data_IF_902786425265
#
_entry.id   IF_902786425265
#
_cell.length_a   1.000
_cell.length_b   1.000
_cell.length_c   1.000
_cell.angle_alpha   90.00
_cell.angle_beta   90.00
_cell.angle_gamma   90.00
#
_symmetry.space_group_name_H-M   'P 1'
#
loop_
_entity.id
_entity.type
_entity.pdbx_description
1 polymer ?
#
# COMPACT_ATOMS: atom_id res chain seq x y z
N UNK A 1 -21.05 35.79 -7.34
CA UNK A 1 -19.75 34.99 -8.13
C UNK A 1 -18.97 35.66 -9.03
N UNK A 2 -18.57 36.84 -8.45
CA UNK A 2 -17.71 38.26 -9.13
C UNK A 2 -16.37 37.33 -9.93
N UNK A 3 -15.67 36.73 -9.05
CA UNK A 3 -14.19 36.08 -10.15
C UNK A 3 -14.31 35.27 -11.12
N UNK A 4 -15.71 34.39 -11.89
CA UNK A 4 -15.58 33.56 -13.07
C UNK A 4 -14.89 33.06 -12.76
N UNK A 5 -14.16 32.32 -12.13
CA UNK A 5 -12.77 31.41 -12.15
C UNK A 5 -11.34 31.96 -12.25
N UNK A 6 -11.47 32.84 -12.85
CA UNK A 6 -10.21 33.39 -13.42
C UNK A 6 -8.76 33.41 -12.30
N UNK A 7 -9.21 33.19 -11.08
CA UNK A 7 -8.08 32.92 -9.92
C UNK A 7 -8.70 31.39 -9.24
N UNK A 8 -8.20 30.52 -9.21
CA UNK A 8 -8.44 29.21 -9.21
C UNK A 8 -8.01 29.11 -7.67
N UNK A 9 -8.83 28.38 -6.54
CA UNK A 9 -8.32 28.19 -5.42
C UNK A 9 -7.73 26.66 -5.21
N UNK A 10 -6.97 26.01 -4.54
CA UNK A 10 -6.20 24.80 -4.87
C UNK A 10 -5.77 24.99 -2.86
N UNK A 11 -5.79 23.42 -2.57
CA UNK A 11 -5.74 23.47 -1.56
C UNK A 11 -4.51 21.88 -1.53
N UNK A 12 -3.81 21.59 -0.75
CA UNK A 12 -2.63 20.80 -1.02
C UNK A 12 -3.32 19.30 -0.81
N UNK A 13 -2.98 18.41 -1.19
CA UNK A 13 -3.44 16.86 -0.87
C UNK A 13 -2.88 16.44 0.25
N UNK A 14 -2.12 17.34 1.34
CA UNK A 14 -1.17 16.62 2.26
C UNK A 14 -1.53 17.84 3.76
N UNK A 15 -2.54 18.39 2.96
CA UNK A 15 -2.94 18.98 4.51
C UNK A 15 -4.40 18.15 5.46
N UNK A 16 -4.53 17.99 6.35
CA UNK A 16 -5.71 17.57 7.50
C UNK A 16 -7.25 17.72 6.50
N UNK A 17 -7.69 16.88 6.86
CA UNK A 17 -9.00 17.53 6.78
C UNK A 17 -9.92 18.35 7.42
N UNK A 18 -9.66 18.68 8.40
CA UNK A 18 -10.14 20.03 9.31
C UNK A 18 -9.48 21.39 8.75
N UNK A 19 -9.02 21.20 8.07
CA UNK A 19 -8.15 22.23 6.95
C UNK A 19 -9.22 22.75 5.47
N UNK A 20 -9.99 21.77 5.43
CA UNK A 20 -10.87 21.60 3.83
C UNK A 20 -12.06 22.61 3.93
N UNK A 21 -12.22 23.74 5.26
CA UNK A 21 -13.32 24.14 5.55
C UNK A 21 -14.74 23.52 4.76
N UNK A 22 -15.18 22.32 5.19
CA UNK A 22 -16.21 21.22 4.67
C UNK A 22 -16.42 21.38 2.45
N UNK A 23 -14.80 22.22 2.05
CA UNK A 23 -15.27 21.75 0.75
C UNK A 23 -14.63 20.76 -0.39
N UNK A 24 -14.63 19.56 0.36
CA UNK A 24 -13.86 18.47 0.03
C UNK A 24 -14.89 17.81 -0.90
N UNK A 25 -16.20 18.11 -0.75
CA UNK A 25 -16.97 17.50 -1.88
C UNK A 25 -16.98 18.25 -3.25
N UNK A 26 -16.15 19.29 -2.94
CA UNK A 26 -16.30 20.36 -4.36
C UNK A 26 -14.81 20.24 -5.09
N UNK A 27 -13.98 19.31 -4.60
CA UNK A 27 -12.77 19.74 -4.88
C UNK A 27 -12.14 18.01 -6.02
N UNK A 28 -11.40 19.05 -6.96
CA UNK A 28 -11.13 17.98 -8.41
C UNK A 28 -9.50 18.20 -7.70
N UNK A 29 -8.84 16.61 -8.21
CA UNK A 29 -7.35 16.40 -8.01
C UNK A 29 -7.27 17.02 -9.58
N UNK A 30 -5.55 17.94 -9.22
CA UNK A 30 -5.24 18.04 -10.54
C UNK A 30 -3.53 18.36 -10.02
N UNK A 31 -2.81 17.02 -10.39
CA UNK A 31 -1.29 16.92 -10.11
C UNK A 31 -1.38 16.58 -8.25
N UNK A 32 -0.66 17.11 -7.91
CA UNK A 32 -1.04 17.10 -6.48
C UNK A 32 -1.69 18.83 -5.41
N UNK A 33 -2.59 19.27 -6.00
CA UNK A 33 -3.15 19.77 -5.53
C UNK A 33 -4.80 19.50 -5.76
N UNK A 34 -5.85 19.68 -5.12
CA UNK A 34 -7.13 19.93 -5.14
C UNK A 34 -7.45 21.18 -5.73
N UNK A 35 -8.32 21.33 -6.85
CA UNK A 35 -8.66 22.77 -7.10
C UNK A 35 -10.21 22.49 -6.58
N UNK A 36 -10.36 23.90 -6.32
CA UNK A 36 -11.97 23.93 -5.54
C UNK A 36 -13.13 24.46 -7.19
N UNK A 37 -14.14 23.48 -7.47
CA UNK A 37 -14.72 23.66 -8.75
C UNK A 37 -16.16 23.43 -7.92
N UNK A 38 -17.00 24.46 -9.09
CA UNK A 38 -18.74 24.38 -8.25
C UNK A 38 -19.30 23.17 -8.93
N UNK A 39 -18.56 21.90 -8.91
CA UNK A 39 -19.05 20.57 -9.45
C UNK A 39 -19.28 19.77 -8.02
N UNK A 40 -20.35 19.38 -7.31
CA UNK A 40 -20.62 18.90 -6.14
C UNK A 40 -20.81 17.07 -6.39
N UNK A 41 -19.53 16.70 -5.83
CA UNK A 41 -19.17 15.00 -6.31
C UNK A 41 -19.63 14.42 -5.04
N UNK A 42 -19.97 13.05 -4.97
CA UNK A 42 -19.77 12.13 -3.21
C UNK A 42 -18.23 11.87 -3.78
N UNK A 43 -17.85 12.21 -2.56
CA UNK A 43 -16.33 11.44 -2.00
C UNK A 43 -16.66 10.00 -1.90
N UNK A 44 -15.70 9.26 -3.73
CA UNK A 44 -16.28 8.32 -3.65
C UNK A 44 -14.67 7.47 -3.69
N UNK A 45 -13.96 7.51 -3.57
CA UNK A 45 -12.53 6.82 -2.99
C UNK A 45 -11.95 7.29 -1.65
N UNK A 46 -11.63 6.29 -0.81
CA UNK A 46 -10.31 6.28 0.21
C UNK A 46 -8.63 6.50 -0.37
N UNK A 47 -8.48 7.96 -0.08
CA UNK A 47 -7.49 8.54 -0.21
C UNK A 47 -7.55 9.27 -1.40
N UNK A 48 -8.47 10.01 -1.57
CA UNK A 48 -8.99 10.88 -2.95
C UNK A 48 -9.79 11.82 -2.46
N UNK A 49 -9.75 13.06 -1.97
CA UNK A 49 -11.28 14.18 -1.82
C UNK A 49 -11.40 14.59 -3.04
N UNK A 50 -12.71 14.24 -3.27
CA UNK A 50 -13.65 14.72 -4.57
C UNK A 50 -13.77 13.80 -5.54
N UNK A 51 -13.38 14.85 -6.73
CA UNK A 51 -13.27 14.09 -8.16
C UNK A 51 -12.20 13.77 -8.66
N UNK A 52 -12.00 13.09 -9.70
CA UNK A 52 -10.55 13.06 -10.51
C UNK A 52 -11.81 13.42 -12.00
N UNK A 53 -11.02 14.72 -12.75
CA UNK A 53 -11.33 14.70 -14.16
C UNK A 53 -10.00 13.85 -14.61
N UNK A 54 -10.04 12.51 -15.52
CA UNK A 54 -9.02 11.77 -15.80
C UNK A 54 -8.56 12.25 -17.25
N UNK A 55 -8.93 13.25 -17.58
CA UNK A 55 -8.31 13.83 -19.04
C UNK A 55 -7.62 15.16 -18.69
N UNK A 56 -7.87 15.91 -17.70
CA UNK A 56 -6.35 17.01 -16.82
C UNK A 56 -5.75 16.53 -16.38
N UNK A 57 -6.19 15.55 -15.21
CA UNK A 57 -5.04 14.77 -14.36
C UNK A 57 -4.02 14.25 -15.17
N UNK A 58 -4.09 13.39 -16.26
CA UNK A 58 -3.71 12.29 -17.39
C UNK A 58 -2.91 13.70 -18.54
N UNK A 59 -2.76 14.43 -18.55
CA UNK A 59 -2.43 15.94 -19.13
C UNK A 59 -1.40 16.04 -18.12
N UNK A 60 -1.49 16.52 -16.89
CA UNK A 60 -0.86 17.15 -15.87
C UNK A 60 0.42 16.24 -15.71
N UNK A 61 -0.06 14.76 -15.25
CA UNK A 61 0.71 13.77 -14.90
C UNK A 61 1.58 13.05 -16.09
N UNK A 62 1.02 13.21 -16.66
CA UNK A 62 1.47 12.44 -17.98
C UNK A 62 2.83 13.37 -18.60
N UNK A 63 2.53 14.27 -18.77
CA UNK A 63 3.48 15.61 -19.97
C UNK A 63 3.70 16.50 -19.43
N UNK A 64 2.72 16.92 -18.07
CA UNK A 64 4.07 18.32 -17.73
C UNK A 64 4.70 18.62 -16.08
N UNK A 65 3.95 17.17 -15.64
CA UNK A 65 5.10 16.96 -14.33
C UNK A 65 6.63 16.62 -14.56
N UNK A 66 6.71 17.35 -13.43
CA UNK A 66 8.88 17.12 -13.27
C UNK A 66 8.83 16.41 -12.02
N UNK A 67 9.46 15.16 -11.67
CA UNK A 67 9.89 14.50 -10.98
C UNK A 67 10.85 14.81 -10.17
N UNK A 68 11.70 15.84 -10.11
CA UNK A 68 12.99 16.21 -9.72
C UNK A 68 13.89 15.37 -9.98
N UNK A 69 14.06 14.76 -11.24
CA UNK A 69 15.53 14.15 -11.39
C UNK A 69 15.10 12.60 -11.34
N UNK A 70 14.13 12.13 -10.62
CA UNK A 70 13.71 10.44 -10.28
C UNK A 70 13.49 9.95 -11.50
N UNK A 71 12.92 10.48 -12.75
CA UNK A 71 12.31 9.86 -14.07
C UNK A 71 13.86 9.52 -14.74
N UNK A 72 14.81 10.70 -14.74
CA UNK A 72 15.79 11.00 -15.94
C UNK A 72 17.51 10.84 -15.15
N UNK A 73 17.96 10.56 -13.93
CA UNK A 73 18.95 10.60 -13.30
C UNK A 73 18.20 9.68 -11.89
N UNK A 74 18.08 8.78 -11.33
CA UNK A 74 17.74 7.87 -10.44
C UNK A 74 18.98 7.44 -9.70
N UNK A 75 19.93 7.10 -10.67
CA UNK A 75 21.29 6.49 -9.54
C UNK A 75 22.17 7.17 -9.25
N UNK A 76 21.59 8.83 -9.29
CA UNK A 76 22.73 9.97 -9.06
C UNK A 76 21.64 10.65 -7.93
N UNK A 77 20.58 10.25 -7.33
CA UNK A 77 19.82 10.69 -6.87
C UNK A 77 19.62 9.86 -5.10
N UNK A 78 20.30 10.85 -4.22
CA UNK A 78 20.04 10.15 -2.68
C UNK A 78 18.71 10.59 -2.04
N UNK A 79 17.92 9.50 -1.62
CA UNK A 79 16.45 10.16 -1.16
C UNK A 79 16.95 9.40 0.53
N UNK A 80 16.89 10.28 1.43
CA UNK A 80 16.69 9.98 3.00
C UNK A 80 15.32 9.48 3.18
N UNK A 81 15.14 8.85 4.56
CA UNK A 81 13.70 8.91 5.19
C UNK A 81 12.36 9.76 4.59
N UNK A 82 12.74 11.10 5.13
CA UNK A 82 11.64 11.86 4.59
C UNK A 82 11.36 12.26 3.30
N UNK A 83 12.80 12.42 2.51
CA UNK A 83 12.28 12.74 1.09
C UNK A 83 11.90 11.60 -0.07
N UNK A 84 11.66 9.82 0.53
CA UNK A 84 10.96 8.88 -0.04
C UNK A 84 9.43 9.06 0.50
N UNK A 85 9.09 9.77 1.73
CA UNK A 85 7.62 9.50 2.21
C UNK A 85 6.83 10.65 1.09
N UNK A 86 7.63 11.17 0.59
CA UNK A 86 6.67 11.96 -0.68
C UNK A 86 6.66 11.66 -1.66
N UNK A 87 7.09 10.61 -2.26
CA UNK A 87 6.79 9.52 -2.98
C UNK A 87 5.38 8.84 -3.19
N UNK A 88 4.86 8.76 -1.77
CA UNK A 88 3.34 8.33 -1.55
C UNK A 88 2.38 9.01 -1.54
N UNK A 89 3.01 10.61 -1.91
CA UNK A 89 2.23 11.79 -2.44
C UNK A 89 1.76 11.65 -3.93
N UNK A 90 2.63 11.61 -4.55
CA UNK A 90 3.09 10.57 -6.37
C UNK A 90 2.30 9.69 -6.54
N UNK A 91 2.67 8.09 -5.96
CA UNK A 91 1.82 7.36 -6.07
C UNK A 91 0.49 7.05 -6.01
N UNK A 92 -0.07 7.88 -5.18
CA UNK A 92 -1.53 8.24 -4.54
C UNK A 92 -2.55 8.99 -5.71
N UNK A 93 -1.79 9.83 -6.36
CA UNK A 93 -2.18 10.83 -7.39
C UNK A 93 -2.02 10.07 -8.79
N UNK A 94 -1.40 9.12 -9.04
CA UNK A 94 -1.23 8.04 -9.96
C UNK A 94 -2.29 6.82 -10.44
N UNK A 95 -2.40 6.70 -8.68
CA UNK A 95 -3.19 5.62 -8.27
C UNK A 95 -4.98 6.27 -8.82
N UNK A 96 -5.28 7.35 -8.19
CA UNK A 96 -6.46 7.66 -8.47
C UNK A 96 -6.71 8.14 -9.73
N UNK A 97 -5.54 8.11 -10.91
CA UNK A 97 -5.82 8.44 -12.03
C UNK A 97 -5.83 6.90 -12.83
N UNK A 98 -5.33 6.26 -12.68
CA UNK A 98 -5.12 4.47 -13.00
C UNK A 98 -6.70 4.46 -12.63
N UNK A 99 -7.22 4.61 -11.75
CA UNK A 99 -8.57 3.84 -10.73
C UNK A 99 -9.75 4.34 -11.76
N UNK A 100 -9.54 6.05 -12.38
CA UNK A 100 -10.71 6.82 -12.80
C UNK A 100 -11.11 6.20 -14.07
N UNK A 101 -9.97 5.82 -14.57
CA UNK A 101 -9.37 5.46 -16.19
C UNK A 101 -9.88 3.81 -16.35
N UNK A 102 -9.93 3.62 -15.30
CA UNK A 102 -10.31 1.77 -15.14
C UNK A 102 -12.21 2.18 -14.80
N UNK A 103 -12.27 3.03 -14.05
CA UNK A 103 -13.43 3.08 -13.91
C UNK A 103 -14.39 3.85 -15.16
N UNK A 104 -13.61 3.85 -16.21
CA UNK A 104 -14.06 4.60 -17.57
C UNK A 104 -13.85 3.56 -18.05
N UNK A 105 -13.76 2.53 -18.72
CA UNK A 105 -12.77 1.61 -19.51
C UNK A 105 -11.63 1.31 -20.40
N UNK A 106 -10.65 2.85 -19.99
CA UNK A 106 -9.92 3.33 -20.57
C UNK A 106 -8.67 2.71 -20.39
N UNK A 107 -8.50 1.54 -20.50
CA UNK A 107 -7.66 0.40 -20.31
C UNK A 107 -6.11 0.68 -20.80
N UNK A 108 -5.76 0.92 -21.91
CA UNK A 108 -4.99 1.06 -22.29
C UNK A 108 -4.32 2.48 -22.07
N UNK A 109 -5.01 3.46 -21.22
CA UNK A 109 -4.33 4.81 -20.59
C UNK A 109 -3.65 4.41 -19.39
N UNK A 110 -4.96 3.74 -18.62
CA UNK A 110 -4.57 3.11 -17.57
C UNK A 110 -3.31 2.47 -17.14
N UNK A 111 -3.05 1.39 -18.10
CA UNK A 111 -1.78 0.41 -18.31
C UNK A 111 -0.55 1.72 -18.54
N UNK A 112 -0.56 2.80 -19.46
CA UNK A 112 0.51 4.05 -19.49
C UNK A 112 0.74 4.48 -17.91
N UNK A 113 -0.26 5.00 -17.50
CA UNK A 113 -0.06 5.60 -16.40
C UNK A 113 0.02 4.78 -14.98
N UNK A 114 0.03 3.61 -15.13
CA UNK A 114 0.53 2.55 -13.97
C UNK A 114 1.62 2.03 -14.29
N UNK A 115 2.60 1.92 -15.66
CA UNK A 115 3.08 1.89 -16.38
C UNK A 115 5.15 3.12 -15.91
N UNK A 116 4.51 4.08 -16.06
CA UNK A 116 4.69 5.58 -15.88
C UNK A 116 5.21 5.78 -14.28
N UNK A 117 4.37 5.36 -13.33
CA UNK A 117 4.41 5.35 -11.83
C UNK A 117 5.39 4.58 -11.63
N UNK A 118 5.45 2.80 -11.97
CA UNK A 118 6.16 1.97 -11.74
C UNK A 118 7.39 2.48 -12.31
N UNK A 119 7.74 2.77 -13.57
CA UNK A 119 9.17 2.78 -14.11
C UNK A 119 9.87 4.07 -13.50
N UNK A 120 9.32 5.17 -12.89
CA UNK A 120 9.53 6.10 -12.20
C UNK A 120 10.20 5.57 -10.76
N UNK A 121 9.32 5.16 -10.06
CA UNK A 121 9.30 4.85 -8.48
C UNK A 121 9.32 3.35 -8.36
N UNK A 122 10.72 2.77 -9.02
CA UNK A 122 11.05 1.20 -8.68
C UNK A 122 11.21 1.16 -7.03
N UNK A 123 11.51 -0.48 -7.42
CA UNK A 123 11.67 -1.04 -5.62
C UNK A 123 12.91 -0.54 -5.15
N UNK A 124 13.84 -0.26 -5.96
CA UNK A 124 14.99 0.13 -5.47
C UNK A 124 15.32 1.44 -5.46
N UNK A 125 14.77 2.31 -6.00
CA UNK A 125 14.50 4.23 -5.57
C UNK A 125 13.52 4.46 -4.10
N UNK A 126 12.57 3.44 -4.22
CA UNK A 126 11.83 3.12 -3.19
C UNK A 126 10.66 2.13 -2.99
N UNK A 127 11.31 1.12 -2.00
CA UNK A 127 11.18 0.22 -1.82
C UNK A 127 9.23 -0.20 -1.95
N UNK A 128 8.93 -1.21 -2.65
CA UNK A 128 7.50 -1.00 -2.83
C UNK A 128 6.70 -1.06 -1.63
N UNK A 129 5.57 -0.22 -1.37
CA UNK A 129 4.95 0.08 -0.04
C UNK A 129 3.32 -0.26 -0.14
N UNK A 130 2.68 0.09 0.82
CA UNK A 130 1.30 0.23 0.79
C UNK A 130 1.00 0.99 -0.79
N UNK A 131 1.06 1.96 -1.50
CA UNK A 131 0.96 2.54 -2.78
C UNK A 131 0.68 1.68 -4.06
N UNK A 132 1.92 0.78 -3.69
CA UNK A 132 2.82 -0.05 -4.80
C UNK A 132 1.52 -1.67 -5.14
N UNK A 133 1.36 -2.47 -3.61
CA UNK A 133 0.03 -3.03 -3.71
C UNK A 133 -1.46 -2.84 -3.91
N UNK A 134 -1.71 -1.37 -4.11
CA UNK A 134 -2.88 -1.05 -4.67
C UNK A 134 -2.57 -0.47 -6.01
N UNK A 135 -1.19 -0.29 -6.49
CA UNK A 135 -1.41 -0.19 -7.84
C UNK A 135 -1.52 -1.82 -8.76
N UNK A 136 -0.54 -2.43 -8.00
CA UNK A 136 -0.73 -4.23 -8.35
C UNK A 136 -2.18 -4.41 -8.65
N UNK A 137 -2.95 -4.05 -8.07
CA UNK A 137 -4.44 -4.72 -7.87
C UNK A 137 -4.96 -3.85 -9.30
N UNK A 138 -4.53 -2.73 -9.57
CA UNK A 138 -5.06 -2.31 -10.80
C UNK A 138 -4.35 -2.71 -12.09
N UNK A 139 -3.61 -3.25 -12.45
CA UNK A 139 -2.91 -4.24 -13.14
C UNK A 139 -3.73 -5.12 -13.34
N UNK A 140 -4.04 -5.82 -12.31
CA UNK A 140 -5.18 -7.31 -12.89
C UNK A 140 -6.43 -6.93 -13.41
N UNK A 141 -7.26 -5.31 -12.64
CA UNK A 141 -8.58 -5.11 -13.44
C UNK A 141 -8.48 -4.68 -14.51
N UNK A 142 -7.32 -4.51 -15.39
CA UNK A 142 -7.22 -4.35 -16.88
C UNK A 142 -6.70 -5.49 -17.52
N UNK A 143 -6.16 -6.46 -16.87
CA UNK A 143 -6.24 -8.25 -17.15
C UNK A 143 -4.43 -7.90 -17.66
N UNK A 144 -3.80 -7.54 -16.77
CA UNK A 144 -2.17 -7.85 -17.00
C UNK A 144 -1.65 -8.10 -15.68
N UNK A 145 -2.00 -9.25 -15.20
CA UNK A 145 -1.82 -10.17 -14.10
C UNK A 145 0.06 -10.00 -13.89
N UNK A 146 0.56 -10.69 -14.90
CA UNK A 146 2.07 -10.66 -15.16
C UNK A 146 2.48 -9.27 -14.12
N UNK A 147 2.23 -8.08 -14.97
CA UNK A 147 2.71 -7.03 -13.69
C UNK A 147 2.47 -6.58 -12.39
N UNK A 148 1.08 -6.69 -12.46
CA UNK A 148 0.44 -7.27 -10.90
C UNK A 148 1.30 -7.82 -10.12
N UNK A 149 1.25 -9.14 -10.35
CA UNK A 149 2.04 -10.08 -9.25
C UNK A 149 3.68 -10.03 -9.97
N UNK A 150 4.02 -8.72 -10.61
CA UNK A 150 5.73 -9.27 -10.03
C UNK A 150 5.90 -7.76 -8.99
N UNK A 151 4.75 -6.68 -9.21
CA UNK A 151 4.79 -6.09 -8.47
C UNK A 151 4.85 -6.59 -6.57
N UNK A 152 3.90 -7.42 -6.93
CA UNK A 152 3.55 -7.95 -5.22
C UNK A 152 4.53 -9.23 -5.13
N UNK A 153 5.08 -9.86 -5.45
CA UNK A 153 6.66 -10.42 -5.53
C UNK A 153 6.96 -10.03 -5.06
N UNK A 154 7.97 -8.78 -5.60
CA UNK A 154 9.12 -7.81 -4.81
C UNK A 154 8.62 -7.45 -3.82
N UNK A 155 7.30 -6.70 -3.33
CA UNK A 155 6.89 -6.30 -2.07
C UNK A 155 6.93 -7.25 -1.02
N UNK A 156 6.37 -8.69 -1.43
CA UNK A 156 6.42 -9.94 -0.13
C UNK A 156 7.80 -9.92 0.25
N UNK A 157 9.04 -9.94 -0.89
CA UNK A 157 10.27 -10.31 -0.79
C UNK A 157 11.05 -9.03 0.09
N UNK A 158 10.37 -8.12 -0.09
CA UNK A 158 11.29 -7.03 0.75
C UNK A 158 10.70 -6.99 1.82
N UNK A 159 9.36 -7.22 1.95
CA UNK A 159 8.35 -7.11 3.53
C UNK A 159 8.85 -8.80 4.29
N UNK A 160 9.05 -9.39 4.07
CA UNK A 160 9.61 -10.87 4.23
C UNK A 160 11.00 -10.49 4.97
N UNK A 161 12.12 -9.95 4.00
CA UNK A 161 13.15 -9.44 4.71
C UNK A 161 13.45 -8.90 5.91
N UNK A 162 12.85 -8.15 5.99
CA UNK A 162 12.53 -6.74 7.26
C UNK A 162 12.15 -7.49 7.98
N UNK A 163 10.43 -8.68 7.72
CA UNK A 163 10.25 -9.69 8.98
C UNK A 163 11.26 -10.69 9.46
N UNK A 164 11.87 -10.84 8.43
CA UNK A 164 12.87 -11.94 9.33
C UNK A 164 13.90 -11.00 10.02
N UNK A 165 14.38 -9.96 9.99
CA UNK A 165 15.49 -9.05 10.63
C UNK A 165 14.23 -8.70 11.67
N UNK A 166 13.42 -8.49 11.98
CA UNK A 166 12.73 -8.04 13.28
C UNK A 166 12.44 -9.61 14.21
N UNK A 167 12.47 -10.96 13.45
CA UNK A 167 12.30 -11.79 14.42
C UNK A 167 13.95 -12.45 14.58
N UNK A 168 14.79 -12.12 14.07
CA UNK A 168 16.02 -11.84 14.05
C UNK A 168 16.67 -11.37 15.94
N UNK A 169 16.16 -10.44 16.26
CA UNK A 169 16.19 -9.29 17.42
C UNK A 169 16.44 -9.85 18.53
N UNK A 170 16.91 -9.73 19.85
CA UNK A 170 16.83 -9.94 20.48
C UNK A 170 14.60 -9.21 20.87
N UNK A 171 14.18 -9.84 22.41
CA UNK A 171 12.85 -9.73 22.54
C UNK A 171 12.62 -8.08 23.06
N UNK A 172 14.08 -7.60 23.75
CA UNK A 172 14.39 -6.21 24.82
C UNK A 172 13.97 -5.17 23.27
N UNK A 173 14.29 -5.15 22.08
CA UNK A 173 14.65 -4.42 21.11
C UNK A 173 13.00 -4.64 20.01
N UNK A 174 12.67 -6.07 20.26
CA UNK A 174 11.23 -5.61 19.54
C UNK A 174 10.49 -5.04 20.33
N UNK A 175 10.17 -5.24 21.82
CA UNK A 175 9.29 -4.36 22.35
C UNK A 175 9.01 -2.93 21.91
N UNK A 176 10.08 -2.65 21.57
CA UNK A 176 9.74 -0.70 21.08
C UNK A 176 9.38 -1.08 19.29
N UNK A 177 9.41 -1.53 18.67
CA UNK A 177 8.91 -2.38 17.69
C UNK A 177 7.84 -2.61 17.18
N UNK A 178 6.77 -2.52 17.84
CA UNK A 178 5.55 -2.96 17.82
C UNK A 178 4.80 -2.99 16.66
N UNK A 179 4.70 -1.44 16.43
CA UNK A 179 3.86 -0.63 15.25
C UNK A 179 4.37 -1.15 14.03
N UNK A 180 5.94 -1.28 13.55
CA UNK A 180 6.08 -1.54 12.92
C UNK A 180 6.41 -2.47 12.32
N UNK A 181 6.04 -3.74 13.21
CA UNK A 181 5.83 -5.72 13.18
C UNK A 181 4.48 -5.42 12.65
N UNK A 182 3.72 -5.02 13.58
CA UNK A 182 2.17 -5.18 13.29
C UNK A 182 1.75 -4.33 11.67
N UNK A 183 2.49 -3.60 11.55
CA UNK A 183 2.37 -2.85 9.89
C UNK A 183 2.86 -3.68 9.03
N UNK A 184 3.66 -3.91 9.00
CA UNK A 184 4.43 -4.97 8.28
C UNK A 184 3.63 -6.37 7.84
N UNK A 185 3.42 -6.84 8.94
CA UNK A 185 2.65 -8.09 8.82
C UNK A 185 1.37 -7.72 8.38
N UNK A 186 0.28 -6.71 8.35
CA UNK A 186 -0.65 -6.34 7.71
C UNK A 186 -0.35 -6.13 6.02
N UNK A 187 0.97 -5.38 6.28
CA UNK A 187 0.94 -5.22 4.08
C UNK A 187 1.15 -6.93 3.99
N UNK A 188 1.70 -7.42 4.50
CA UNK A 188 2.23 -8.76 3.91
C UNK A 188 0.74 -10.00 3.80
N UNK A 189 0.35 -9.82 4.91
CA UNK A 189 -1.84 -9.97 4.71
C UNK A 189 -1.86 -9.65 3.06
N UNK A 190 -1.58 -8.18 3.34
CA UNK A 190 -2.58 -7.76 1.82
C UNK A 190 -2.00 -8.07 0.71
N UNK A 191 -0.85 -8.21 0.34
CA UNK A 191 -0.10 -9.04 -0.73
C UNK A 191 -0.59 -10.57 -0.96
N UNK A 192 -0.34 -10.99 0.39
CA UNK A 192 -1.27 -12.23 -0.14
C UNK A 192 -2.58 -12.62 -0.08
N UNK A 193 -3.57 -11.72 0.10
CA UNK A 193 -4.90 -11.50 -0.04
C UNK A 193 -5.23 -11.47 -2.01
N UNK A 194 -4.11 -10.15 -2.01
CA UNK A 194 -4.26 -9.92 -3.41
C UNK A 194 -3.82 -10.75 -4.44
N UNK A 195 -2.67 -11.68 -3.81
CA UNK A 195 -2.20 -12.83 -4.93
C UNK A 195 -3.09 -14.10 -4.64
N UNK A 196 -3.96 -14.28 -3.86
CA UNK A 196 -4.96 -15.28 -3.47
C UNK A 196 -6.47 -14.90 -4.63
N UNK A 197 -7.09 -13.68 -4.58
CA UNK A 197 -7.68 -13.23 -5.20
C UNK A 197 -7.92 -13.43 -6.35
N UNK A 198 -6.47 -12.78 -7.11
CA UNK A 198 -6.46 -12.87 -8.52
C UNK A 198 -5.53 -13.92 -9.19
N UNK A 199 -5.48 -15.87 -8.34
CA UNK A 199 -5.66 -16.87 -8.71
C UNK A 199 -4.21 -17.45 -9.29
N UNK A 200 -3.06 -16.49 -8.27
CA UNK A 200 -1.55 -16.66 -8.04
C UNK A 200 -1.59 -17.30 -6.67
N UNK A 201 -2.19 -18.26 -6.49
CA UNK A 201 -2.68 -19.37 -5.17
C UNK A 201 -1.01 -20.35 -5.16
N UNK A 202 -0.38 -20.78 -6.15
CA UNK A 202 1.21 -21.56 -5.80
C UNK A 202 2.05 -20.21 -5.08
N UNK A 203 1.82 -18.85 -5.80
CA UNK A 203 2.98 -18.26 -5.42
C UNK A 203 2.56 -17.65 -4.21
N UNK A 204 1.20 -17.35 -3.61
CA UNK A 204 0.94 -17.03 -2.18
C UNK A 204 1.29 -18.01 -1.09
N UNK A 205 1.17 -19.43 -1.30
CA UNK A 205 0.92 -20.61 -0.35
C UNK A 205 2.68 -20.54 -0.41
N UNK A 206 3.85 -20.13 -1.56
CA UNK A 206 4.90 -20.85 -1.09
C UNK A 206 5.84 -19.35 -0.41
N UNK A 207 5.51 -17.82 -0.26
CA UNK A 207 5.09 -16.89 0.61
C UNK A 207 4.56 -17.37 1.90
N UNK A 208 3.53 -17.97 1.77
CA UNK A 208 2.81 -18.30 3.30
C UNK A 208 3.66 -19.10 4.05
N UNK A 209 3.60 -20.08 3.23
CA UNK A 209 4.86 -21.30 3.80
C UNK A 209 6.31 -20.79 4.28
N UNK A 210 6.89 -20.10 4.15
CA UNK A 210 8.07 -19.32 4.29
C UNK A 210 7.73 -18.53 5.05
N UNK A 211 6.93 -17.14 5.30
CA UNK A 211 6.43 -16.79 6.54
C UNK A 211 5.68 -17.43 7.87
N UNK A 212 5.18 -18.69 7.56
CA UNK A 212 4.78 -19.56 8.62
C UNK A 212 6.05 -20.44 10.06
N UNK A 213 7.01 -20.45 8.19
CA UNK A 213 8.52 -21.25 8.59
C UNK A 213 9.08 -20.18 10.06
N UNK A 214 9.37 -19.13 9.70
CA UNK A 214 9.99 -18.15 10.25
C UNK A 214 9.21 -17.50 11.58
N UNK A 215 8.02 -17.78 11.45
CA UNK A 215 7.16 -17.75 12.93
C UNK A 215 7.59 -18.70 14.17
N UNK A 216 7.78 -19.65 12.77
CA UNK A 216 7.45 -21.37 13.65
C UNK A 216 9.01 -21.27 14.55
N UNK A 217 10.13 -21.18 13.71
CA UNK A 217 11.10 -21.29 14.21
C UNK A 217 11.82 -19.69 15.47
N UNK A 218 11.17 -18.83 15.39
CA UNK A 218 11.41 -17.82 16.40
C UNK A 218 10.47 -17.67 17.16
N UNK A 219 8.89 -18.77 17.52
CA UNK A 219 8.37 -18.55 18.35
C UNK A 219 7.76 -19.57 18.58
N UNK A 220 8.22 -21.04 18.00
CA UNK A 220 6.95 -22.13 18.70
C UNK A 220 5.73 -21.73 18.49
N UNK A 221 5.05 -21.00 17.77
CA UNK A 221 3.76 -20.68 17.28
C UNK A 221 2.55 -21.57 17.58
N UNK A 222 3.23 -22.64 17.18
CA UNK A 222 2.56 -23.81 16.43
C UNK A 222 2.32 -25.10 17.41
N UNK A 223 3.30 -25.08 18.66
CA UNK A 223 3.62 -25.84 19.59
C UNK A 223 3.51 -25.75 20.63
N UNK A 224 2.89 -24.91 20.89
CA UNK A 224 2.23 -24.34 22.72
C UNK A 224 0.93 -23.75 22.79
N UNK A 225 -0.01 -23.42 21.26
CA UNK A 225 -1.14 -23.11 21.84
C UNK A 225 -1.97 -24.55 21.69
N UNK A 226 -1.35 -25.93 20.53
CA UNK A 226 -2.22 -26.76 20.61
C UNK A 226 -1.79 -27.43 22.34
N UNK A 227 -0.69 -27.14 23.07
CA UNK A 227 0.13 -27.97 24.03
C UNK A 227 -0.89 -27.13 25.54
N UNK A 228 -2.04 -26.09 25.30
CA UNK A 228 -2.64 -25.49 25.94
C UNK A 228 -4.25 -26.11 25.89
N UNK A 229 -4.39 -27.44 26.87
CA UNK A 229 -5.38 -28.09 26.46
C UNK A 229 -6.98 -27.04 26.62
N UNK A 230 -7.21 -26.07 27.49
CA UNK A 230 -7.99 -25.50 27.93
C UNK A 230 -8.24 -24.00 27.46
N UNK A 231 -9.69 -23.60 26.73
CA UNK A 231 -9.73 -22.25 26.68
C UNK A 231 -9.45 -20.60 27.83
N UNK A 232 -9.74 -21.34 28.50
CA UNK A 232 -9.13 -20.25 29.92
C UNK A 232 -7.58 -20.01 30.15
N UNK A 233 -6.81 -21.32 30.15
CA UNK A 233 -5.86 -21.47 29.68
C UNK A 233 -4.53 -20.47 29.05
N UNK A 234 -5.61 -20.36 27.86
CA UNK A 234 -5.48 -19.92 26.06
C UNK A 234 -5.28 -18.58 26.30
N UNK A 235 -7.09 -17.86 26.49
CA UNK A 235 -7.66 -17.00 27.18
C UNK A 235 -6.01 -16.27 27.96
N UNK A 236 -5.94 -16.77 29.02
CA UNK A 236 -4.81 -15.75 29.94
C UNK A 236 -3.44 -15.67 29.61
N UNK A 237 -3.15 -16.92 28.63
CA UNK A 237 -2.03 -16.53 28.37
C UNK A 237 -1.80 -15.50 27.13
N UNK A 238 -2.70 -15.35 26.49
CA UNK A 238 -3.90 -14.25 25.04
C UNK A 238 -3.00 -12.61 25.83
N UNK A 239 -3.66 -12.93 26.95
CA UNK A 239 -4.28 -11.60 27.94
C UNK A 239 -2.87 -10.69 28.73
N UNK A 240 -1.48 -11.76 28.67
CA UNK A 240 -0.40 -11.54 29.32
C UNK A 240 0.82 -11.41 28.33
N UNK A 241 0.41 -11.72 27.38
CA UNK A 241 0.92 -11.25 25.98
C UNK A 241 1.39 -9.73 25.61
N UNK A 242 3.07 -9.43 25.38
CA UNK A 242 3.37 -8.01 24.65
C UNK A 242 2.51 -7.93 23.51
N UNK A 243 2.50 -6.51 22.86
CA UNK A 243 1.87 -6.40 22.03
C UNK A 243 2.62 -6.53 20.36
N UNK A 244 3.47 -6.88 20.10
CA UNK A 244 4.64 -7.36 19.19
C UNK A 244 4.52 -8.79 19.17
N UNK A 245 4.41 -9.08 20.38
CA UNK A 245 3.87 -10.90 20.26
C UNK A 245 2.26 -11.32 19.70
N UNK A 246 1.02 -10.82 20.01
CA UNK A 246 0.45 -10.58 19.75
C UNK A 246 -0.02 -10.18 18.09
N UNK A 247 0.56 -9.08 17.68
CA UNK A 247 0.63 -8.82 16.37
C UNK A 247 0.91 -9.96 15.38
N UNK A 248 2.13 -10.67 15.90
CA UNK A 248 2.84 -11.52 15.43
C UNK A 248 2.12 -12.96 15.52
N UNK A 249 1.43 -13.09 16.48
CA UNK A 249 0.66 -14.17 16.71
C UNK A 249 -0.57 -14.16 15.82
N UNK A 250 -1.28 -13.09 15.75
CA UNK A 250 -2.34 -12.80 14.90
C UNK A 250 -1.70 -13.08 13.18
N UNK A 251 -0.92 -12.35 12.77
CA UNK A 251 -0.20 -12.94 11.45
C UNK A 251 -0.38 -14.07 11.45
N UNK A 252 0.32 -14.99 12.46
CA UNK A 252 0.78 -16.92 12.37
C UNK A 252 -1.19 -17.41 12.23
N UNK A 253 -1.57 -16.68 12.82
CA UNK A 253 -2.78 -17.58 12.47
C UNK A 253 -3.70 -16.95 11.41
N UNK A 254 -3.74 -16.14 10.69
CA UNK A 254 -4.27 -15.93 9.49
C UNK A 254 -2.74 -16.58 8.16
N UNK A 255 -2.14 -17.09 8.22
CA UNK A 255 -1.26 -17.77 7.46
C UNK A 255 -1.22 -18.77 7.75
N UNK A 256 -1.55 -20.09 8.73
CA UNK A 256 -2.48 -21.06 9.08
C UNK A 256 -3.76 -21.12 8.41
N UNK A 257 -4.68 -20.38 8.49
CA UNK A 257 -5.97 -20.54 8.03
C UNK A 257 -5.85 -20.94 6.24
N UNK A 258 -4.20 -20.62 5.74
CA UNK A 258 -4.70 -20.49 4.01
C UNK A 258 -3.66 -21.84 3.77
N UNK A 259 -2.90 -22.35 4.86
CA UNK A 259 -2.08 -23.50 4.76
C UNK A 259 -3.30 -24.97 4.96
N UNK A 260 -4.33 -24.63 5.74
CA UNK A 260 -5.29 -25.68 6.02
C UNK A 260 -6.32 -25.72 4.63
N UNK A 261 -5.91 -25.09 3.82
CA UNK A 261 -7.09 -25.54 2.68
C UNK A 261 -6.38 -26.21 1.73
N UNK A 262 -5.73 -27.26 1.98
CA UNK A 262 -4.95 -28.33 1.24
C UNK A 262 -6.11 -29.84 1.16
#
# INVERSE_FOLDING_TARGET
ATNKWKRPIYFATTVGNSLYMNLEDYFQLEGLAYKVVPVKSQNNSFGSEGRVNSDILYEKLMNEFKWGGLDTNPDKIYLDENNRRFIMNFKSSFKALAEQLVKEGKYEKAEKVLNKCTGIFTNDLSPYGYYDVLLADLYFKINKAEKGTAILKSAAENYQEELNYYCSLDDKYLEGMQDDVGRLGALYQEVLKKLYANKQSKLANTYTLQAYSMLEDRFAFNSTLAGLPERASQERWYSNLPDYKMGLFQFNMFLGQHISNR
#
